data_IF_891355472235
#
_entry.id   IF_891355472235
#
_cell.length_a   1.000
_cell.length_b   1.000
_cell.length_c   1.000
_cell.angle_alpha   90.00
_cell.angle_beta   90.00
_cell.angle_gamma   90.00
#
_symmetry.space_group_name_H-M   'P 1'
#
loop_
_entity.id
_entity.type
_entity.pdbx_description
1 polymer ?
#
# COMPACT_ATOMS: atom_id res chain seq x y z
N UNK A 1 0.89 -23.98 -7.59
CA UNK A 1 0.83 -22.52 -7.29
C UNK A 1 -0.58 -21.46 -7.19
N UNK A 2 -1.10 -21.19 -6.45
CA UNK A 2 -1.89 -19.99 -6.53
C UNK A 2 -1.33 -19.04 -7.04
N UNK A 3 -1.71 -18.56 -8.63
CA UNK A 3 -1.56 -17.04 -8.40
C UNK A 3 -3.03 -16.10 -8.28
N UNK A 4 -2.33 -15.73 -6.55
CA UNK A 4 -2.90 -14.53 -5.90
C UNK A 4 -3.21 -13.18 -7.46
N UNK A 5 -4.66 -13.19 -7.37
CA UNK A 5 -4.86 -12.48 -8.55
C UNK A 5 -5.06 -11.14 -7.78
N UNK A 6 -3.96 -10.13 -7.98
CA UNK A 6 -4.68 -8.83 -7.72
C UNK A 6 -5.44 -8.36 -8.66
N UNK A 7 -6.26 -7.20 -7.70
CA UNK A 7 -7.13 -6.86 -8.67
C UNK A 7 -6.60 -5.42 -9.00
N UNK A 8 -7.31 -4.69 -10.01
CA UNK A 8 -5.90 -3.86 -10.72
C UNK A 8 -5.61 -2.86 -10.04
N UNK A 9 -6.67 -2.46 -8.88
CA UNK A 9 -6.33 -1.54 -7.95
C UNK A 9 -5.21 -1.71 -6.80
N UNK A 10 -5.02 -3.30 -6.36
CA UNK A 10 -3.85 -3.66 -5.70
C UNK A 10 -2.77 -3.46 -6.79
N UNK A 11 -2.45 -3.85 -7.71
CA UNK A 11 -1.22 -3.86 -8.57
C UNK A 11 -1.09 -2.56 -9.28
N UNK A 12 -1.91 -1.71 -8.97
CA UNK A 12 -1.81 -0.09 -8.85
C UNK A 12 -1.00 0.48 -7.86
N UNK A 13 -1.49 0.23 -6.69
CA UNK A 13 -0.81 0.75 -5.55
C UNK A 13 0.57 0.09 -5.27
N UNK A 14 0.83 -1.37 -5.39
CA UNK A 14 1.67 -1.70 -5.44
C UNK A 14 2.74 -1.59 -6.46
N UNK A 15 2.03 -1.15 -7.50
CA UNK A 15 3.48 -0.11 -8.57
C UNK A 15 3.52 1.10 -7.41
N UNK A 16 2.99 1.88 -7.16
CA UNK A 16 3.20 3.18 -6.84
C UNK A 16 4.33 2.74 -5.58
N UNK A 17 3.58 2.42 -4.62
CA UNK A 17 4.96 1.59 -3.35
C UNK A 17 6.26 1.07 -4.14
N UNK A 18 6.79 0.30 -5.08
CA UNK A 18 7.84 -0.08 -5.47
C UNK A 18 8.43 1.42 -5.77
N UNK A 19 7.73 1.87 -6.75
CA UNK A 19 7.98 3.36 -7.19
C UNK A 19 8.29 4.49 -6.47
N UNK A 20 8.19 3.93 -4.63
CA UNK A 20 8.87 4.85 -3.76
C UNK A 20 9.79 4.13 -3.39
N UNK A 21 11.00 4.28 -3.79
CA UNK A 21 12.38 3.69 -3.32
C UNK A 21 12.67 4.17 -1.97
N UNK A 22 11.76 4.32 -0.93
CA UNK A 22 11.76 5.20 0.33
C UNK A 22 10.74 3.98 1.44
N UNK A 23 11.51 2.36 1.12
CA UNK A 23 11.05 1.55 2.43
C UNK A 23 11.64 2.35 3.88
N UNK A 24 10.64 2.28 4.76
CA UNK A 24 9.54 1.89 4.95
C UNK A 24 8.28 2.62 4.73
N UNK A 25 7.37 2.52 4.02
CA UNK A 25 5.94 3.47 3.61
C UNK A 25 5.42 3.59 4.56
N UNK A 26 4.53 4.59 4.97
CA UNK A 26 2.98 5.07 5.30
C UNK A 26 1.90 4.71 4.62
N UNK A 27 0.91 4.49 4.61
CA UNK A 27 -0.54 4.54 3.92
C UNK A 27 -0.69 6.32 3.41
N UNK A 28 -0.08 7.14 4.60
CA UNK A 28 -0.07 8.85 3.50
C UNK A 28 0.92 8.89 3.06
N UNK A 29 2.23 8.34 2.98
CA UNK A 29 2.96 8.82 1.88
C UNK A 29 2.50 7.63 0.39
N UNK A 30 1.76 6.57 0.63
CA UNK A 30 1.50 6.10 -0.70
C UNK A 30 0.21 6.94 -0.97
N UNK A 31 -1.17 7.56 -0.60
CA UNK A 31 -1.73 8.12 -0.66
C UNK A 31 -1.47 9.33 -1.44
N UNK A 32 -0.38 10.34 -0.78
CA UNK A 32 0.16 11.48 -1.53
C UNK A 32 1.29 11.34 -2.53
N UNK A 33 1.62 9.82 -3.14
CA UNK A 33 2.34 9.99 -4.00
C UNK A 33 1.65 9.38 -5.67
N UNK A 34 0.58 8.11 -5.01
CA UNK A 34 -0.37 7.42 -5.64
C UNK A 34 -1.22 8.69 -6.59
N UNK A 35 -1.80 8.76 -5.33
CA UNK A 35 -3.05 10.37 -5.92
C UNK A 35 -2.83 11.43 -4.78
N UNK A 36 -1.55 12.44 -5.50
CA UNK A 36 -1.43 13.98 -5.09
C UNK A 36 -2.16 14.84 -5.35
N UNK A 37 -3.29 14.21 -6.73
CA UNK A 37 -4.42 15.33 -6.49
C UNK A 37 -5.55 14.91 -5.44
N UNK A 38 -5.63 14.19 -4.70
CA UNK A 38 -6.55 13.68 -3.74
C UNK A 38 -7.60 12.85 -3.50
N UNK A 39 -7.67 11.97 -5.16
CA UNK A 39 -8.38 11.49 -6.14
C UNK A 39 -8.85 10.17 -5.67
N UNK A 40 -8.72 9.87 -4.44
CA UNK A 40 -8.94 8.61 -3.72
C UNK A 40 -8.33 8.62 -2.09
N UNK A 41 -9.69 8.32 -1.40
CA UNK A 41 -9.85 8.42 0.45
C UNK A 41 -8.61 7.71 0.82
N UNK A 42 -7.86 8.18 1.73
CA UNK A 42 -6.84 7.42 2.77
C UNK A 42 -7.67 5.90 3.19
N UNK A 43 -8.70 5.60 3.23
CA UNK A 43 -9.28 4.38 3.71
C UNK A 43 -9.17 3.26 2.35
N UNK A 44 -9.39 4.29 1.54
CA UNK A 44 -9.59 3.19 0.20
C UNK A 44 -7.87 2.13 -0.05
N UNK A 45 -6.98 3.33 0.28
CA UNK A 45 -5.40 2.91 -0.11
C UNK A 45 -5.61 2.01 1.23
N UNK A 46 -5.04 2.70 2.20
CA UNK A 46 -5.69 1.96 3.57
C UNK A 46 -5.97 0.10 3.24
N UNK A 47 -7.20 -0.05 2.95
CA UNK A 47 -8.01 -1.17 2.75
C UNK A 47 -6.98 -2.40 1.50
N UNK A 48 -6.65 -1.46 0.58
CA UNK A 48 -6.03 -2.07 -0.36
C UNK A 48 -4.34 -2.54 0.15
N UNK A 49 -3.80 -1.55 0.66
CA UNK A 49 -2.45 -1.60 1.35
C UNK A 49 -2.88 -3.59 2.31
N UNK A 50 -3.91 -3.00 3.63
CA UNK A 50 -3.94 -4.15 4.33
C UNK A 50 -4.39 -5.06 3.47
N UNK A 51 -5.26 -6.16 2.42
CA UNK A 51 -5.23 -6.55 1.60
C UNK A 51 -4.24 -7.43 0.86
N UNK A 52 -3.31 -6.69 0.29
CA UNK A 52 -2.08 -6.57 -0.10
C UNK A 52 -1.00 -7.68 1.09
N UNK A 53 -1.09 -7.07 2.41
CA UNK A 53 -0.50 -7.97 3.18
C UNK A 53 -1.09 -8.94 3.74
N UNK A 54 -2.12 -9.37 3.69
CA UNK A 54 -3.08 -10.31 3.88
C UNK A 54 -2.84 -11.11 2.74
N UNK A 55 -2.87 -10.96 1.75
CA UNK A 55 -2.24 -11.67 0.57
C UNK A 55 -0.37 -11.82 0.88
N UNK A 56 0.19 -11.66 1.60
CA UNK A 56 1.80 -11.64 2.32
C UNK A 56 2.60 -11.00 0.82
N UNK A 57 1.98 -10.07 0.17
CA UNK A 57 2.84 -9.11 -0.62
C UNK A 57 3.40 -7.77 0.06
N UNK A 58 2.91 -7.34 1.47
CA UNK A 58 3.30 -6.90 1.96
C UNK A 58 3.44 -7.13 3.64
N UNK A 59 4.39 -6.62 4.14
CA UNK A 59 4.47 -6.87 5.47
C UNK A 59 4.15 -5.31 6.13
N UNK A 60 3.27 -5.28 7.28
CA UNK A 60 2.61 -4.22 8.35
C UNK A 60 3.63 -4.30 9.41
N UNK A 61 4.30 -3.35 9.50
CA UNK A 61 5.34 -3.47 10.85
C UNK A 61 4.55 -1.84 11.94
N UNK A 62 4.82 -2.18 13.49
CA UNK A 62 4.43 -0.73 13.98
C UNK A 62 5.41 -0.32 14.45
N UNK A 63 5.74 1.09 14.01
CA UNK A 63 6.84 1.89 14.43
C UNK A 63 6.57 3.16 15.39
N UNK A 64 6.30 2.48 16.35
CA UNK A 64 5.50 2.89 17.61
C UNK A 64 4.36 3.58 17.46
N UNK A 65 3.43 5.20 16.88
CA UNK A 65 2.31 5.28 16.48
C UNK A 65 1.62 4.94 15.20
N UNK A 66 2.83 4.75 14.40
CA UNK A 66 2.11 4.42 13.35
C UNK A 66 2.91 3.10 12.93
N UNK A 67 1.81 2.96 11.64
CA UNK A 67 1.74 1.85 11.00
C UNK A 67 2.72 1.95 9.43
N UNK A 68 4.11 1.41 9.11
CA UNK A 68 4.38 1.29 8.47
C UNK A 68 4.41 0.24 7.48
N UNK A 69 4.50 -0.17 6.23
CA UNK A 69 4.82 -0.89 5.29
C UNK A 69 5.93 -1.57 4.30
N UNK A 70 6.09 -2.70 4.42
CA UNK A 70 7.54 -2.90 3.57
C UNK A 70 7.37 -4.29 3.11
#
# INVERSE_FOLDING_TARGET
MEKKKLSDLEWEVLKYIWQIQKFPVTVRQVVDFAYPKGEKAYTTVQTVMNNLVKKGFLEIRKMGIVNVYS
#
